data_IF_727385995513
#
_entry.id   IF_727385995513
#
_cell.length_a   1.000
_cell.length_b   1.000
_cell.length_c   1.000
_cell.angle_alpha   90.00
_cell.angle_beta   90.00
_cell.angle_gamma   90.00
#
_symmetry.space_group_name_H-M   'P 1'
#
loop_
_entity.id
_entity.type
_entity.pdbx_description
1 polymer ?
#
# COMPACT_ATOMS: atom_id res chain seq x y z
N UNK A 1 -6.46 17.65 -16.58
CA UNK A 1 -5.18 17.30 -16.12
C UNK A 1 -4.79 16.26 -15.68
N UNK A 2 -5.94 16.23 -14.27
CA UNK A 2 -5.84 14.85 -13.67
C UNK A 2 -6.17 13.13 -13.92
N UNK A 3 -7.25 12.89 -15.06
CA UNK A 3 -7.57 11.99 -15.57
C UNK A 3 -5.96 11.61 -16.33
N UNK A 4 -5.17 12.14 -17.05
CA UNK A 4 -4.30 12.07 -17.81
C UNK A 4 -2.66 11.99 -17.34
N UNK A 5 -2.86 12.70 -15.77
CA UNK A 5 -1.51 11.81 -14.49
C UNK A 5 -1.90 10.83 -14.68
N UNK A 6 -3.06 10.30 -13.77
CA UNK A 6 -3.48 8.90 -13.33
C UNK A 6 -3.53 8.12 -14.44
N UNK A 7 -3.87 8.09 -15.73
CA UNK A 7 -3.44 6.97 -16.71
C UNK A 7 -2.00 7.05 -16.74
N UNK A 8 -1.24 7.90 -17.04
CA UNK A 8 0.51 7.82 -17.42
C UNK A 8 0.85 6.94 -15.97
N UNK A 9 0.83 7.51 -14.65
CA UNK A 9 0.96 6.83 -13.74
C UNK A 9 0.98 5.33 -13.50
N UNK A 10 -0.36 5.18 -13.47
CA UNK A 10 -0.89 3.58 -13.53
C UNK A 10 -0.13 3.01 -14.49
N UNK A 11 0.30 3.12 -15.62
CA UNK A 11 0.86 2.56 -16.54
C UNK A 11 2.47 2.16 -16.24
N UNK A 12 2.74 3.66 -16.05
CA UNK A 12 4.29 3.48 -15.28
C UNK A 12 4.37 2.29 -14.25
N UNK A 13 3.53 2.86 -13.40
CA UNK A 13 3.61 1.58 -12.31
C UNK A 13 3.28 -0.14 -12.60
N UNK A 14 2.60 -0.61 -13.37
CA UNK A 14 2.64 -1.40 -13.91
C UNK A 14 3.87 -1.93 -14.68
N UNK A 15 4.34 -1.30 -15.61
CA UNK A 15 5.69 -1.77 -16.45
C UNK A 15 6.64 -1.90 -15.62
N UNK A 16 7.04 -0.96 -14.29
CA UNK A 16 8.36 -0.85 -13.72
C UNK A 16 7.99 -1.95 -12.49
N UNK A 17 7.05 -2.64 -12.38
CA UNK A 17 6.79 -3.43 -11.26
C UNK A 17 6.84 -4.90 -12.18
N UNK A 18 6.06 -5.04 -13.04
CA UNK A 18 5.99 -6.39 -13.74
C UNK A 18 6.96 -6.69 -14.10
N UNK A 19 7.78 -5.85 -15.09
CA UNK A 19 8.89 -6.26 -15.48
C UNK A 19 10.36 -6.72 -15.14
N UNK A 20 10.49 -5.90 -14.11
CA UNK A 20 11.77 -6.50 -13.16
C UNK A 20 11.29 -8.20 -12.66
N UNK A 21 10.05 -8.13 -12.53
CA UNK A 21 9.84 -9.55 -11.57
C UNK A 21 9.86 -10.83 -12.60
N UNK A 22 9.31 -10.35 -13.98
CA UNK A 22 9.45 -11.05 -14.96
C UNK A 22 10.82 -11.77 -15.43
N UNK A 23 11.85 -10.47 -15.24
CA UNK A 23 13.19 -10.73 -15.52
C UNK A 23 13.61 -11.77 -14.56
N UNK A 24 13.68 -11.44 -13.59
CA UNK A 24 13.90 -12.25 -12.03
C UNK A 24 13.14 -13.60 -12.25
N UNK A 25 12.45 -13.93 -12.15
CA UNK A 25 11.25 -15.29 -12.20
C UNK A 25 12.24 -15.85 -13.65
N UNK A 26 12.16 -15.32 -14.84
CA UNK A 26 13.18 -15.89 -15.80
C UNK A 26 15.05 -16.26 -15.59
N UNK A 27 15.64 -15.34 -14.72
CA UNK A 27 16.71 -15.65 -14.49
C UNK A 27 17.37 -16.46 -13.33
N UNK A 28 16.54 -16.68 -12.14
CA UNK A 28 16.42 -17.53 -11.31
C UNK A 28 14.99 -18.22 -10.89
N UNK A 29 15.34 -19.83 -10.82
CA UNK A 29 13.70 -20.54 -10.61
C UNK A 29 13.44 -19.61 -8.98
N UNK A 30 11.85 -19.85 -9.05
CA UNK A 30 11.40 -19.24 -8.57
C UNK A 30 11.53 -19.79 -6.71
N UNK A 31 12.25 -21.14 -6.65
CA UNK A 31 12.80 -21.86 -5.72
C UNK A 31 13.67 -21.92 -5.09
N UNK A 32 14.84 -21.25 -5.71
CA UNK A 32 15.94 -20.77 -5.00
C UNK A 32 16.41 -19.44 -4.24
N UNK A 33 14.96 -18.64 -4.17
CA UNK A 33 15.12 -16.79 -3.71
C UNK A 33 15.16 -17.37 -2.37
N UNK A 34 16.60 -16.78 -1.82
CA UNK A 34 16.34 -16.63 -0.07
C UNK A 34 15.44 -15.62 0.06
N UNK A 35 15.06 -15.55 1.44
CA UNK A 35 13.86 -14.64 2.11
C UNK A 35 15.26 -13.59 3.03
N UNK A 36 16.35 -13.42 3.09
CA UNK A 36 16.90 -12.92 4.10
C UNK A 36 17.49 -11.66 2.94
N UNK A 37 17.61 -11.64 1.72
CA UNK A 37 18.47 -11.16 0.79
C UNK A 37 17.64 -10.09 -0.49
N UNK A 38 17.52 -9.22 -0.88
CA UNK A 38 16.78 -8.52 -1.76
C UNK A 38 16.91 -9.08 -3.35
N UNK A 39 16.25 -9.59 -3.98
CA UNK A 39 15.91 -10.53 -4.79
C UNK A 39 16.62 -10.22 -5.68
N UNK A 40 16.64 -8.84 -6.16
CA UNK A 40 17.51 -7.63 -7.06
C UNK A 40 19.29 -8.17 -7.10
N UNK A 41 19.28 -8.05 -5.33
CA UNK A 41 20.82 -7.71 -5.14
C UNK A 41 21.68 -9.64 -5.72
N UNK A 42 20.45 -10.29 -5.45
CA UNK A 42 20.86 -11.88 -5.45
C UNK A 42 21.08 -12.21 -6.90
N UNK A 43 20.16 -11.66 -7.70
CA UNK A 43 20.25 -12.05 -9.50
C UNK A 43 21.60 -11.14 -9.70
N UNK A 44 21.96 -9.67 -9.16
CA UNK A 44 23.46 -9.32 -9.80
C UNK A 44 24.81 -9.99 -9.10
N UNK A 45 24.48 -10.48 -7.95
CA UNK A 45 25.30 -11.66 -7.55
C UNK A 45 25.59 -12.74 -8.14
N UNK A 46 24.51 -13.15 -8.79
CA UNK A 46 24.27 -15.02 -9.02
C UNK A 46 24.93 -14.52 -10.80
N UNK A 47 24.92 -13.45 -11.30
CA UNK A 47 25.77 -12.80 -12.61
C UNK A 47 27.01 -12.31 -12.76
N UNK A 48 27.31 -12.58 -11.47
CA UNK A 48 28.91 -12.23 -11.34
C UNK A 48 29.73 -11.16 -11.39
N UNK A 49 28.51 -10.40 -11.00
CA UNK A 49 29.23 -8.90 -10.50
C UNK A 49 29.64 -8.33 -9.73
N UNK A 50 30.53 -8.38 -8.95
CA UNK A 50 31.00 -8.15 -7.57
C UNK A 50 31.35 -6.77 -6.97
N UNK A 51 30.75 -5.57 -7.79
CA UNK A 51 30.59 -4.28 -7.50
C UNK A 51 29.07 -4.02 -7.27
N UNK A 52 28.42 -4.84 -8.37
CA UNK A 52 26.54 -4.43 -8.62
C UNK A 52 25.79 -4.41 -7.43
N UNK A 53 26.39 -5.61 -6.59
CA UNK A 53 25.09 -6.11 -5.20
C UNK A 53 25.42 -4.37 -4.53
N UNK A 54 26.45 -4.02 -4.35
CA UNK A 54 26.57 -2.61 -3.24
C UNK A 54 25.93 -1.54 -3.98
N UNK A 55 26.04 -1.30 -5.53
CA UNK A 55 25.39 -0.56 -5.91
C UNK A 55 24.03 -0.10 -5.58
N UNK A 56 23.73 -1.80 -6.11
CA UNK A 56 22.00 -1.96 -6.21
C UNK A 56 21.37 -2.03 -4.30
N UNK A 57 22.44 -1.73 -3.08
CA UNK A 57 21.71 -1.43 -1.97
C UNK A 57 21.72 -0.14 -1.72
N UNK A 58 22.70 0.57 -2.49
CA UNK A 58 22.82 2.07 -2.32
C UNK A 58 21.64 2.87 -2.89
N UNK A 59 21.23 2.33 -3.92
CA UNK A 59 19.94 2.42 -4.66
C UNK A 59 18.75 2.54 -4.05
N UNK A 60 18.09 0.92 -3.06
CA UNK A 60 17.35 0.78 -2.51
C UNK A 60 17.70 1.63 -1.42
N UNK A 61 18.22 2.05 -0.60
CA UNK A 61 18.43 3.09 0.63
C UNK A 61 18.47 4.16 -0.07
N UNK A 62 18.72 5.21 -1.00
CA UNK A 62 18.20 6.28 -1.81
C UNK A 62 16.77 6.29 -1.83
N UNK A 63 16.22 5.17 -2.58
CA UNK A 63 15.12 5.09 -2.98
C UNK A 63 13.88 5.07 -1.39
N UNK A 64 14.15 4.15 -0.60
CA UNK A 64 13.31 4.24 0.35
C UNK A 64 13.83 5.37 1.73
N UNK A 65 14.55 6.40 1.94
CA UNK A 65 14.55 7.84 1.81
C UNK A 65 14.02 8.54 1.16
N UNK A 66 14.06 8.65 0.15
CA UNK A 66 13.22 9.15 -0.64
C UNK A 66 11.98 9.20 -0.17
N UNK A 67 10.66 7.82 -0.61
CA UNK A 67 9.47 7.60 -0.40
C UNK A 67 9.46 7.96 1.08
N UNK A 68 10.10 7.84 2.43
CA UNK A 68 9.86 8.32 3.85
C UNK A 68 9.83 10.05 3.92
N UNK A 69 10.70 10.60 3.09
CA UNK A 69 11.06 12.07 2.78
C UNK A 69 9.42 12.28 2.42
N UNK A 70 8.59 11.78 1.26
CA UNK A 70 7.49 12.16 0.61
C UNK A 70 6.09 11.68 1.88
N UNK A 71 6.66 10.53 2.56
CA UNK A 71 5.55 10.10 3.17
C UNK A 71 5.01 10.50 4.60
N UNK A 72 6.29 11.40 4.99
CA UNK A 72 6.43 12.56 6.06
C UNK A 72 5.87 13.58 5.93
N UNK A 73 6.36 14.07 4.91
CA UNK A 73 5.67 15.07 4.24
C UNK A 73 4.32 15.15 4.06
N UNK A 74 3.50 14.19 3.89
CA UNK A 74 2.02 13.62 3.51
C UNK A 74 1.56 13.76 4.66
N UNK A 75 1.72 12.84 5.53
CA UNK A 75 1.19 12.91 6.83
C UNK A 75 1.47 14.10 7.86
N UNK A 76 2.13 14.41 7.74
CA UNK A 76 2.50 16.24 8.41
C UNK A 76 1.44 17.13 7.81
N UNK A 77 1.43 16.90 6.49
CA UNK A 77 0.27 18.25 5.95
C UNK A 77 -1.27 17.64 6.52
N UNK A 78 -1.41 16.43 5.89
CA UNK A 78 -2.75 15.57 6.24
C UNK A 78 -3.38 15.76 7.69
N UNK A 79 -2.14 16.18 8.41
CA UNK A 79 -2.78 15.72 10.12
C UNK A 79 -2.95 17.49 10.44
N UNK A 80 -2.31 18.23 9.81
CA UNK A 80 -2.19 19.95 9.68
C UNK A 80 -3.90 20.25 8.97
N UNK A 81 -4.03 19.55 8.19
CA UNK A 81 -5.86 19.90 7.46
C UNK A 81 -6.09 19.46 8.31
N UNK A 82 -6.10 17.86 9.14
CA UNK A 82 -7.18 17.43 10.00
C UNK A 82 -7.52 18.35 11.41
N UNK A 83 -6.26 19.00 11.76
CA UNK A 83 -6.08 20.06 12.95
C UNK A 83 -7.06 21.40 12.63
N UNK A 84 -6.75 21.62 11.32
CA UNK A 84 -7.73 22.83 10.76
C UNK A 84 -9.34 22.47 10.72
N UNK A 85 -9.66 21.41 10.60
CA UNK A 85 -10.99 20.83 10.75
C UNK A 85 -11.10 20.74 11.46
N UNK A 86 -10.99 21.05 13.14
CA UNK A 86 -11.22 20.33 14.20
C UNK A 86 -10.89 18.88 14.39
N UNK A 87 -10.80 18.08 13.74
CA UNK A 87 -10.50 16.70 13.94
C UNK A 87 -9.40 16.50 14.51
N UNK A 88 -8.41 17.33 14.49
CA UNK A 88 -6.85 17.05 15.51
C UNK A 88 -6.84 17.91 16.83
N UNK A 89 -5.80 17.88 17.37
CA UNK A 89 -5.90 18.84 18.30
C UNK A 89 -5.24 20.29 17.44
N UNK A 90 -5.85 21.55 18.04
CA UNK A 90 -5.65 22.80 17.77
C UNK A 90 -4.27 23.73 17.74
N UNK A 91 -3.85 22.55 18.85
CA UNK A 91 -2.31 23.18 18.98
C UNK A 91 -1.59 22.73 17.49
N UNK A 92 -2.35 21.62 17.06
CA UNK A 92 -1.55 21.23 15.51
C UNK A 92 -1.99 22.20 13.79
N UNK A 93 -2.73 22.60 14.22
CA UNK A 93 -2.89 23.55 13.28
C UNK A 93 -1.91 24.91 13.09
N UNK A 94 -1.28 24.88 13.78
CA UNK A 94 0.01 26.08 13.80
C UNK A 94 0.80 26.33 12.97
N UNK A 95 0.76 27.38 11.94
CA UNK A 95 2.11 26.96 11.16
C UNK A 95 3.35 27.93 11.63
N UNK A 96 4.58 27.63 11.10
CA UNK A 96 5.65 28.32 11.18
C UNK A 96 6.02 29.95 10.53
N UNK A 97 6.57 30.41 10.63
CA UNK A 97 6.73 31.78 9.56
C UNK A 97 7.16 31.06 8.68
N UNK A 98 8.07 30.09 8.02
CA UNK A 98 8.08 29.57 6.57
C UNK A 98 6.86 28.93 6.15
N UNK A 99 5.53 28.69 6.52
CA UNK A 99 4.62 28.56 5.91
C UNK A 99 4.53 26.38 6.76
N UNK A 100 5.48 26.34 7.31
CA UNK A 100 5.12 24.62 7.49
C UNK A 100 4.66 24.08 8.89
N UNK A 101 3.97 23.33 9.32
CA UNK A 101 3.39 22.92 10.26
C UNK A 101 4.42 21.98 11.22
N UNK A 102 5.13 22.75 11.66
CA UNK A 102 6.26 22.36 12.47
C UNK A 102 5.96 21.51 13.50
N UNK A 103 4.96 21.42 14.83
CA UNK A 103 4.16 20.55 15.50
C UNK A 103 3.70 19.22 15.29
N UNK A 104 2.79 19.27 13.92
CA UNK A 104 2.45 18.34 13.49
C UNK A 104 3.68 17.64 13.02
N UNK A 105 4.89 17.80 12.48
CA UNK A 105 5.91 17.47 11.99
C UNK A 105 7.15 16.99 12.59
N UNK A 106 6.83 17.39 14.09
CA UNK A 106 7.30 16.87 15.28
C UNK A 106 6.74 15.79 16.20
N UNK A 107 5.33 15.88 15.86
CA UNK A 107 4.34 14.65 16.45
C UNK A 107 4.62 13.42 15.23
N UNK A 108 4.55 13.81 14.08
CA UNK A 108 4.57 12.79 12.96
C UNK A 108 6.01 12.35 13.52
N UNK A 109 7.18 12.57 13.32
CA UNK A 109 8.65 12.22 13.42
C UNK A 109 8.45 11.36 14.99
N UNK A 110 7.77 11.55 16.22
CA UNK A 110 8.41 10.76 17.71
C UNK A 110 6.93 10.03 16.94
N UNK A 111 5.97 9.53 16.89
CA UNK A 111 5.39 8.57 16.35
C UNK A 111 6.39 7.69 15.23
N UNK A 112 6.87 7.84 14.14
CA UNK A 112 7.73 6.88 13.38
C UNK A 112 9.01 6.49 14.67
N UNK A 113 9.53 7.19 15.00
CA UNK A 113 10.97 6.70 15.89
C UNK A 113 10.48 5.80 16.62
N UNK A 114 9.19 6.03 17.40
CA UNK A 114 8.51 5.35 18.55
C UNK A 114 8.29 3.93 17.61
N UNK A 115 7.63 3.96 16.63
CA UNK A 115 7.11 3.17 15.77
C UNK A 115 8.11 1.87 15.50
N UNK A 116 9.15 2.82 15.36
CA UNK A 116 10.50 1.86 14.46
C UNK A 116 11.23 0.96 15.48
N UNK A 117 11.25 1.58 17.11
CA UNK A 117 11.93 1.23 18.25
C UNK A 117 10.74 -0.17 18.83
N UNK A 118 9.67 0.37 18.42
CA UNK A 118 8.71 -1.24 18.59
C UNK A 118 9.31 -2.39 17.66
N UNK A 119 8.95 -1.93 16.33
CA UNK A 119 9.42 -2.88 15.52
C UNK A 119 11.05 -3.32 15.41
N UNK A 120 11.72 -2.79 16.38
CA UNK A 120 13.18 -3.37 16.20
C UNK A 120 13.00 -4.44 17.59
N UNK A 121 12.54 -3.89 18.69
CA UNK A 121 12.22 -4.95 19.91
C UNK A 121 10.75 -6.22 19.70
N UNK A 122 10.61 -6.11 18.83
CA UNK A 122 9.33 -7.12 18.80
C UNK A 122 8.99 -7.74 17.09
N UNK A 123 10.31 -8.27 16.67
CA UNK A 123 10.84 -8.54 15.28
C UNK A 123 9.68 -9.61 14.81
N UNK A 124 9.05 -10.77 15.62
CA UNK A 124 8.74 -11.72 14.95
C UNK A 124 7.44 -11.67 14.24
N UNK A 125 6.61 -11.03 15.81
CA UNK A 125 4.86 -10.25 15.12
C UNK A 125 4.76 -9.21 14.45
N UNK A 126 5.40 -8.17 14.82
CA UNK A 126 4.98 -6.77 14.81
C UNK A 126 5.18 -6.59 13.29
N UNK A 127 6.21 -7.11 12.32
CA UNK A 127 6.89 -7.31 11.18
C UNK A 127 5.82 -7.74 10.24
N UNK A 128 4.87 -8.66 10.93
CA UNK A 128 3.62 -9.62 9.42
C UNK A 128 2.41 -8.40 10.00
N UNK A 129 2.53 -7.66 11.18
CA UNK A 129 1.22 -6.66 11.39
C UNK A 129 1.55 -5.30 10.70
N UNK A 130 2.76 -4.90 10.67
CA UNK A 130 3.31 -3.99 9.72
C UNK A 130 3.23 -3.53 8.06
N UNK A 131 3.00 -5.11 7.85
CA UNK A 131 2.85 -5.09 6.13
C UNK A 131 1.59 -5.63 5.68
N UNK A 132 0.64 -5.75 6.60
CA UNK A 132 -1.05 -6.20 6.62
C UNK A 132 -1.79 -5.39 6.94
N UNK A 133 -1.31 -4.49 8.29
CA UNK A 133 -2.48 -3.48 8.08
C UNK A 133 -2.63 -2.00 7.04
N UNK A 134 -0.91 -1.95 6.79
CA UNK A 134 -2.00 -0.54 5.84
C UNK A 134 -2.13 -1.28 4.39
N UNK A 135 -2.33 -2.79 4.20
CA UNK A 135 -2.86 -3.14 3.02
C UNK A 135 -4.62 -3.24 3.25
N UNK A 136 -4.99 -3.72 4.60
CA UNK A 136 -6.37 -3.86 5.08
C UNK A 136 -6.80 -2.51 4.75
N UNK A 137 -6.45 -1.36 5.38
CA UNK A 137 -6.48 0.28 5.98
C UNK A 137 -6.90 0.39 4.42
N UNK A 138 -5.91 0.37 3.26
CA UNK A 138 -5.93 0.98 1.79
C UNK A 138 -7.38 0.33 1.33
N UNK A 139 -7.38 -0.84 1.29
CA UNK A 139 -8.32 -1.47 0.96
C UNK A 139 -9.90 -1.52 1.30
N UNK A 140 -10.06 -0.77 2.99
CA UNK A 140 -11.26 -0.72 3.31
C UNK A 140 -11.64 0.48 2.72
N UNK A 141 -10.87 1.73 2.63
CA UNK A 141 -11.04 3.27 1.90
C UNK A 141 -11.38 2.69 0.58
N UNK A 142 -10.69 2.13 0.35
CA UNK A 142 -11.15 2.12 -1.65
C UNK A 142 -12.57 1.53 -1.65
N UNK A 143 -12.88 0.45 -0.68
CA UNK A 143 -14.41 -0.06 -1.00
C UNK A 143 -15.62 1.10 -0.28
N UNK A 144 -15.25 1.50 0.84
CA UNK A 144 -15.76 2.56 1.64
C UNK A 144 -16.07 3.54 0.12
N UNK A 145 -14.99 4.51 -0.52
CA UNK A 145 -15.18 4.94 -1.72
C UNK A 145 -15.93 4.59 -2.70
N UNK A 146 -15.80 3.59 -3.06
CA UNK A 146 -16.18 2.42 -3.84
C UNK A 146 -17.78 2.93 -4.23
N UNK A 147 -18.01 2.08 -2.64
CA UNK A 147 -19.40 2.17 -2.17
C UNK A 147 -20.51 3.69 -2.53
N UNK A 148 -19.42 4.54 -1.58
CA UNK A 148 -20.22 5.93 -1.76
C UNK A 148 -20.21 6.29 -3.27
N UNK A 149 -19.47 6.24 -4.19
CA UNK A 149 -19.55 6.32 -5.39
C UNK A 149 -20.71 5.65 -6.49
N UNK A 150 -20.90 4.75 -5.67
CA UNK A 150 -22.20 3.67 -6.26
C UNK A 150 -23.03 4.04 -6.08
N UNK A 151 -23.51 4.59 -4.41
CA UNK A 151 -24.43 5.08 -3.86
C UNK A 151 -25.03 6.46 -4.84
N UNK A 152 -24.10 7.44 -5.20
CA UNK A 152 -24.09 8.62 -5.55
C UNK A 152 -24.66 8.63 -6.46
N UNK A 153 -23.84 7.57 -7.78
CA UNK A 153 -24.87 7.32 -8.69
C UNK A 153 -25.84 6.75 -9.19
N UNK A 154 -26.47 5.97 -7.96
CA UNK A 154 -27.89 5.84 -7.78
C UNK A 154 -29.13 6.34 -7.94
N UNK A 155 -28.47 7.73 -7.52
CA UNK A 155 -29.46 8.48 -7.14
C UNK A 155 -29.14 8.94 -8.34
N UNK A 156 -28.85 8.88 -9.60
CA UNK A 156 -28.59 9.83 -10.83
C UNK A 156 -29.94 9.41 -12.15
N UNK A 157 -30.85 9.70 -12.07
CA UNK A 157 -32.08 8.67 -13.03
C UNK A 157 -31.58 7.95 -14.15
N UNK A 158 -30.19 8.71 -14.84
CA UNK A 158 -30.32 8.14 -16.08
C UNK A 158 -28.78 6.70 -15.88
N UNK A 159 -28.49 6.02 -15.31
CA UNK A 159 -27.67 5.14 -14.41
C UNK A 159 -28.17 4.44 -13.83
N UNK A 160 -29.56 4.58 -12.80
CA UNK A 160 -30.23 3.32 -11.96
C UNK A 160 -30.21 1.90 -12.02
N UNK A 161 -30.70 1.81 -13.49
CA UNK A 161 -31.22 0.36 -13.56
C UNK A 161 -29.37 -0.11 -13.82
N UNK A 162 -28.30 -0.01 -14.47
CA UNK A 162 -27.02 -0.72 -14.89
C UNK A 162 -26.49 -0.52 -13.51
N UNK A 163 -26.11 0.05 -12.79
CA UNK A 163 -25.50 -0.01 -11.61
C UNK A 163 -26.58 -0.98 -10.27
N UNK A 164 -27.94 -0.93 -10.12
CA UNK A 164 -28.43 -1.82 -9.18
C UNK A 164 -28.45 -3.33 -9.81
N UNK A 165 -28.57 -3.58 -11.23
CA UNK A 165 -27.96 -4.98 -11.91
C UNK A 165 -26.42 -5.39 -11.51
N UNK A 166 -25.57 -4.66 -11.88
CA UNK A 166 -24.58 -4.60 -11.54
C UNK A 166 -23.91 -5.13 -9.92
N UNK A 167 -24.95 -4.40 -9.21
CA UNK A 167 -25.22 -4.63 -7.70
C UNK A 167 -25.42 -6.37 -7.25
N UNK A 168 -26.89 -6.41 -7.85
CA UNK A 168 -27.53 -8.04 -8.12
C UNK A 168 -26.58 -8.58 -8.35
N UNK A 169 -25.80 -8.45 -9.55
CA UNK A 169 -24.91 -9.88 -10.05
C UNK A 169 -23.75 -10.07 -9.18
N UNK A 170 -23.00 -8.99 -9.07
CA UNK A 170 -22.15 -8.88 -7.25
C UNK A 170 -22.73 -9.81 -6.28
N UNK A 171 -23.79 -9.27 -5.92
CA UNK A 171 -23.82 -10.21 -4.41
C UNK A 171 -24.40 -11.50 -4.96
N UNK A 172 -25.35 -11.73 -6.43
CA UNK A 172 -25.05 -13.37 -6.62
C UNK A 172 -24.09 -13.67 -6.65
N UNK A 173 -22.88 -13.31 -7.32
CA UNK A 173 -21.62 -13.83 -7.48
C UNK A 173 -20.80 -13.88 -5.89
N UNK A 174 -20.87 -13.21 -5.04
CA UNK A 174 -20.16 -12.76 -3.76
C UNK A 174 -20.91 -14.55 -2.93
N UNK A 175 -22.22 -14.35 -2.73
CA UNK A 175 -23.20 -15.47 -2.45
C UNK A 175 -22.48 -16.77 -2.80
N UNK A 176 -22.67 -16.72 -4.10
CA UNK A 176 -22.20 -17.68 -4.59
C UNK A 176 -20.65 -18.61 -4.42
N UNK A 177 -19.88 -17.61 -4.21
CA UNK A 177 -18.29 -17.82 -4.02
C UNK A 177 -18.17 -18.05 -2.74
N UNK A 178 -19.25 -17.89 -1.84
CA UNK A 178 -19.14 -18.17 -0.47
C UNK A 178 -19.52 -19.27 0.10
N UNK A 179 -20.72 -19.88 -1.10
CA UNK A 179 -21.62 -21.32 -0.48
C UNK A 179 -20.38 -22.00 -1.19
N UNK A 180 -19.41 -21.79 -2.58
CA UNK A 180 -18.68 -22.68 -2.99
C UNK A 180 -17.48 -22.96 -1.83
N UNK A 181 -17.27 -21.83 -1.41
CA UNK A 181 -15.72 -22.28 -0.68
C UNK A 181 -16.47 -22.57 1.03
N UNK A 182 -17.42 -22.98 1.28
CA UNK A 182 -17.92 -23.18 2.39
C UNK A 182 -18.43 -24.57 2.28
N UNK A 183 -18.63 -24.91 0.55
CA UNK A 183 -18.61 -26.66 -0.26
C UNK A 183 -17.30 -27.48 -0.12
N UNK A 184 -16.15 -26.46 -0.43
CA UNK A 184 -14.76 -27.27 -0.85
C UNK A 184 -14.42 -27.36 0.85
N UNK A 185 -14.92 -26.86 1.84
CA UNK A 185 -13.86 -26.87 3.18
C UNK A 185 -14.77 -27.60 4.13
N UNK A 186 -14.97 -28.63 3.52
CA UNK A 186 -15.58 -30.44 4.60
C UNK A 186 -14.25 -31.31 4.66
N UNK A 187 -13.34 -31.17 5.47
CA UNK A 187 -12.32 -31.61 5.52
C UNK A 187 -12.77 -33.55 5.64
N UNK A 188 -12.36 -34.30 4.38
CA UNK A 188 -12.54 -35.80 4.65
C UNK A 188 -11.39 -35.93 5.67
N UNK A 189 -11.66 -36.32 7.11
CA UNK A 189 -10.93 -37.10 7.56
C UNK A 189 -10.70 -38.38 7.13
N UNK A 190 -9.60 -39.20 7.24
CA UNK A 190 -9.37 -40.22 7.08
C UNK A 190 -9.75 -41.96 6.45
N UNK A 191 -9.23 -41.86 5.23
CA UNK A 191 -8.72 -43.63 5.44
C UNK A 191 -8.15 -43.76 4.09
#
# INVERSE_FOLDING_TARGET
MLPRVVKSFILRVILFYTLPILIICGLIPWNNLSEQTSPFVQVLTSAGMTGAAHLMNFILITAVLSAANSGIYGMTRMLHSMAIGGEAPSGLARLSSKGVPVRSLQWVAVLLITGSLIAYFAQDGLFRLLMAVPGFVVLLVAVLCLSVIAVLFLFDPQNRISIAVCLAVLGILTVWSILRFKKTGSPKLTS
#
